data_IF_537044869772
#
_entry.id   IF_537044869772
#
_cell.length_a   1.000
_cell.length_b   1.000
_cell.length_c   1.000
_cell.angle_alpha   90.00
_cell.angle_beta   90.00
_cell.angle_gamma   90.00
#
_symmetry.space_group_name_H-M   'P 1'
#
loop_
_entity.id
_entity.type
_entity.pdbx_description
1 polymer ?
#
# COMPACT_ATOMS: atom_id res chain seq x y z
N UNK A 1 11.82 -17.10 -19.35
CA UNK A 1 11.25 -18.04 -17.60
C UNK A 1 9.51 -18.05 -18.28
N UNK A 2 8.95 -18.96 -17.50
CA UNK A 2 7.35 -19.53 -17.72
C UNK A 2 7.07 -18.96 -16.11
N UNK A 3 6.39 -18.07 -16.12
CA UNK A 3 5.74 -17.40 -14.84
C UNK A 3 4.38 -18.88 -14.32
N UNK A 4 4.87 -19.45 -12.84
CA UNK A 4 4.07 -20.56 -11.87
C UNK A 4 3.04 -19.74 -11.55
N UNK A 5 1.78 -20.33 -11.85
CA UNK A 5 0.29 -19.97 -10.87
C UNK A 5 -0.50 -21.55 -10.48
N UNK A 6 -0.11 -20.76 -8.63
CA UNK A 6 -0.78 -22.13 -8.29
C UNK A 6 -1.40 -21.33 -7.16
N UNK A 7 -2.34 -21.91 -6.48
CA UNK A 7 -3.38 -21.70 -5.15
C UNK A 7 -2.67 -20.95 -4.41
N UNK A 8 -1.18 -21.69 -3.76
CA UNK A 8 -0.34 -21.38 -2.88
C UNK A 8 0.63 -20.04 -3.34
N UNK A 9 0.52 -19.71 -4.68
CA UNK A 9 1.88 -18.31 -5.04
C UNK A 9 0.39 -17.50 -4.83
N UNK A 10 -0.51 -17.11 -5.35
CA UNK A 10 -1.65 -16.42 -5.14
C UNK A 10 -2.32 -15.69 -3.61
N UNK A 11 -2.00 -16.73 -2.94
CA UNK A 11 -2.52 -16.24 -1.88
C UNK A 11 -1.01 -15.67 -1.03
N UNK A 12 -0.08 -16.30 -1.25
CA UNK A 12 1.22 -15.54 -0.69
C UNK A 12 1.42 -14.30 -0.96
N UNK A 13 1.06 -13.89 -2.02
CA UNK A 13 0.90 -12.57 -2.98
C UNK A 13 -0.02 -11.97 -2.24
N UNK A 14 -1.22 -12.51 -2.17
CA UNK A 14 -2.36 -11.39 -1.65
C UNK A 14 -2.24 -10.92 -0.13
N UNK A 15 -1.13 -12.21 0.56
CA UNK A 15 -1.13 -12.23 1.99
C UNK A 15 0.26 -11.30 2.61
N UNK A 16 1.02 -11.36 1.59
CA UNK A 16 2.24 -10.02 1.55
C UNK A 16 1.60 -8.38 1.28
N UNK A 17 1.24 -8.73 0.07
CA UNK A 17 0.40 -7.50 -0.12
C UNK A 17 -0.62 -6.93 0.51
N UNK A 18 -1.63 -7.17 1.25
CA UNK A 18 -2.58 -6.75 2.17
C UNK A 18 -1.70 -6.31 3.83
N UNK A 19 -0.86 -7.53 4.05
CA UNK A 19 -0.07 -6.93 4.99
C UNK A 19 1.27 -5.48 5.05
N UNK A 20 1.38 -4.95 4.11
CA UNK A 20 2.15 -4.09 3.72
C UNK A 20 1.43 -3.01 3.33
N UNK A 21 0.21 -3.04 2.38
CA UNK A 21 -0.52 -1.89 2.33
C UNK A 21 -1.62 -1.73 3.75
N UNK A 22 -1.63 -2.58 4.65
CA UNK A 22 -2.65 -1.94 5.54
C UNK A 22 -1.24 -1.24 6.30
N UNK A 23 0.00 -1.43 6.93
CA UNK A 23 0.97 -0.57 7.19
C UNK A 23 1.33 0.29 6.47
N UNK A 24 1.07 0.64 5.33
CA UNK A 24 1.20 1.96 4.81
C UNK A 24 0.00 3.09 4.74
N UNK A 25 -1.08 2.59 4.74
CA UNK A 25 -2.38 2.64 5.44
C UNK A 25 -2.81 3.43 6.02
N UNK A 26 -2.22 2.67 7.43
CA UNK A 26 -2.19 3.12 9.02
C UNK A 26 -1.32 4.11 8.96
N UNK A 27 0.31 4.39 8.60
CA UNK A 27 1.11 5.26 8.98
C UNK A 27 0.83 6.59 7.97
N UNK A 28 -0.30 6.63 7.15
CA UNK A 28 -0.39 7.67 6.12
C UNK A 28 -1.61 8.29 6.67
N UNK A 29 -2.78 7.81 7.48
CA UNK A 29 -3.51 8.23 7.87
C UNK A 29 -3.45 8.72 9.45
N UNK A 30 -2.27 7.73 10.17
CA UNK A 30 -1.54 8.82 11.36
C UNK A 30 -1.12 9.87 10.93
N UNK A 31 -0.41 9.97 10.11
CA UNK A 31 0.54 11.10 9.82
C UNK A 31 -0.36 12.34 9.38
N UNK A 32 -1.64 12.40 8.61
CA UNK A 32 -2.53 12.93 8.08
C UNK A 32 -3.42 13.27 9.63
N UNK A 33 -3.92 12.75 10.41
CA UNK A 33 -4.45 12.88 11.66
C UNK A 33 -3.56 13.98 12.44
N UNK A 34 -2.03 13.06 12.54
CA UNK A 34 -1.24 14.10 13.61
C UNK A 34 -1.33 15.44 13.07
N UNK A 35 -0.67 15.32 11.56
CA UNK A 35 -0.56 16.79 11.17
C UNK A 35 -1.90 17.89 10.95
N UNK A 36 -2.50 17.58 10.34
CA UNK A 36 -3.86 18.54 10.87
C UNK A 36 -3.92 18.45 12.28
N UNK A 37 -3.88 17.68 13.53
CA UNK A 37 -4.47 18.09 14.23
C UNK A 37 -3.56 18.97 15.10
N UNK A 38 -2.39 18.91 14.80
CA UNK A 38 -0.77 19.77 15.10
C UNK A 38 -1.18 21.13 14.55
N UNK A 39 -1.60 21.20 13.35
CA UNK A 39 -1.62 22.75 12.40
C UNK A 39 -3.02 23.43 12.71
N UNK A 40 -3.77 22.73 13.16
CA UNK A 40 -5.20 22.66 13.69
C UNK A 40 -5.71 22.91 12.40
N UNK A 41 -6.22 22.43 11.19
CA UNK A 41 -6.45 22.02 10.32
C UNK A 41 -7.91 22.38 9.95
N UNK A 42 -8.62 23.04 9.31
CA UNK A 42 -9.93 23.35 9.16
C UNK A 42 -10.08 22.55 7.94
N UNK A 43 -11.36 21.91 7.54
CA UNK A 43 -11.98 20.98 6.85
C UNK A 43 -11.04 20.73 5.54
N UNK A 44 -10.57 22.39 4.71
CA UNK A 44 -10.46 22.35 3.46
C UNK A 44 -8.92 22.19 3.26
N UNK A 45 -8.28 22.42 4.52
CA UNK A 45 -6.68 22.04 4.93
C UNK A 45 -6.40 20.27 4.82
N UNK A 46 -7.10 19.93 5.85
CA UNK A 46 -7.49 19.10 5.81
C UNK A 46 -7.47 17.64 4.15
N UNK A 47 -8.56 18.24 3.84
CA UNK A 47 -8.40 17.70 2.58
C UNK A 47 -7.38 17.53 1.41
N UNK A 48 -7.00 18.85 1.79
CA UNK A 48 -5.93 19.41 0.58
C UNK A 48 -4.61 18.54 1.27
N UNK A 49 -4.29 18.06 2.57
CA UNK A 49 -3.48 17.22 3.38
C UNK A 49 -3.54 15.51 2.66
N UNK A 50 -4.71 15.47 2.98
CA UNK A 50 -5.22 14.22 2.68
C UNK A 50 -4.89 13.73 1.47
N UNK A 51 -5.25 14.92 0.05
CA UNK A 51 -4.57 14.21 -1.30
C UNK A 51 -3.49 14.30 -1.20
N UNK A 52 -2.31 15.19 -0.57
CA UNK A 52 -1.14 15.46 -0.82
C UNK A 52 -0.43 13.90 -0.63
N UNK A 53 -1.18 13.33 0.69
CA UNK A 53 -0.28 12.07 1.30
C UNK A 53 -0.83 11.16 1.17
N UNK A 54 -2.42 10.77 0.96
CA UNK A 54 -2.99 9.84 0.06
C UNK A 54 -3.23 9.48 -0.90
N UNK A 55 -3.27 9.88 -1.82
CA UNK A 55 -2.82 9.86 -3.44
C UNK A 55 -1.29 9.30 -3.50
N UNK A 56 -0.47 9.47 -3.17
CA UNK A 56 0.52 8.97 -3.48
C UNK A 56 0.61 7.62 -2.65
N UNK A 57 0.46 7.44 -1.16
CA UNK A 57 0.02 5.87 -0.43
C UNK A 57 -0.82 5.34 -1.60
N UNK A 58 -1.85 5.48 -1.89
CA UNK A 58 -2.74 4.38 -2.55
C UNK A 58 -1.51 3.96 -3.96
N UNK A 59 -0.74 4.86 -4.54
CA UNK A 59 0.19 4.44 -5.47
C UNK A 59 1.14 3.74 -5.34
N UNK A 60 1.36 3.50 -4.34
CA UNK A 60 2.45 2.78 -3.41
C UNK A 60 2.00 1.04 -3.16
N UNK A 61 0.83 1.59 -2.67
CA UNK A 61 0.27 -0.02 -2.80
C UNK A 61 -0.59 -0.45 -3.87
N UNK A 62 -0.67 0.10 -4.92
CA UNK A 62 -0.94 -0.55 -6.10
C UNK A 62 0.63 -1.57 -6.47
N UNK A 63 1.25 -0.13 -6.17
CA UNK A 63 3.18 -0.88 -6.85
C UNK A 63 3.87 -2.18 -6.45
N UNK A 64 3.26 -1.89 -4.60
CA UNK A 64 3.35 -3.02 -3.71
C UNK A 64 2.50 -4.17 -4.26
N UNK A 65 1.64 -4.14 -4.70
CA UNK A 65 0.70 -5.52 -5.08
C UNK A 65 1.21 -5.77 -6.24
N UNK A 66 1.58 -5.23 -6.98
CA UNK A 66 2.53 -5.69 -8.51
C UNK A 66 3.51 -6.23 -8.21
N UNK A 67 4.64 -5.75 -7.18
CA UNK A 67 5.88 -6.34 -7.01
C UNK A 67 5.52 -7.66 -6.27
N UNK A 68 4.52 -7.59 -5.45
CA UNK A 68 4.20 -8.96 -4.31
C UNK A 68 3.92 -9.98 -4.95
N UNK A 69 2.69 -10.04 -6.33
CA UNK A 69 2.71 -10.50 -7.46
C UNK A 69 3.91 -10.70 -8.76
N UNK A 70 4.65 -10.50 -8.85
CA UNK A 70 5.78 -10.23 -9.64
C UNK A 70 6.51 -11.50 -8.74
N UNK A 71 7.23 -10.84 -7.71
CA UNK A 71 8.07 -11.87 -6.94
C UNK A 71 7.36 -13.60 -6.64
N UNK A 72 6.10 -13.39 -5.91
CA UNK A 72 5.46 -14.85 -5.76
C UNK A 72 5.24 -15.52 -7.15
N UNK A 73 5.43 -14.86 -8.63
CA UNK A 73 5.19 -15.26 -9.51
C UNK A 73 6.42 -15.74 -10.73
N UNK A 74 7.38 -15.86 -9.86
CA UNK A 74 8.38 -15.89 -10.06
C UNK A 74 9.01 -17.67 -10.42
N UNK A 75 9.42 -17.89 -11.37
CA UNK A 75 9.78 -19.33 -11.05
C UNK A 75 11.16 -19.62 -10.43
N UNK A 76 11.60 -18.67 -9.84
CA UNK A 76 12.83 -19.19 -9.49
C UNK A 76 13.15 -18.60 -8.01
N UNK A 77 11.53 -18.30 -7.29
CA UNK A 77 10.90 -18.19 -6.14
C UNK A 77 10.67 -19.48 -5.53
N UNK A 78 10.62 -20.56 -6.20
CA UNK A 78 10.20 -21.88 -6.07
C UNK A 78 11.17 -23.03 -5.88
#
# INVERSE_FOLDING_TARGET
MKRVYSFRTIWAAVAVATFIASEIATACATAIWATAGLMKLGLTGSVILSAVLGIPSLLLIARVCFLAWEAETDPANL
#
